data_IF_904778136287
#
_entry.id   IF_904778136287
#
_cell.length_a   1.000
_cell.length_b   1.000
_cell.length_c   1.000
_cell.angle_alpha   90.00
_cell.angle_beta   90.00
_cell.angle_gamma   90.00
#
_symmetry.space_group_name_H-M   'P 1'
#
loop_
_entity.id
_entity.type
_entity.pdbx_description
1 polymer ?
#
# COMPACT_ATOMS: atom_id res chain seq x y z
N UNK A 1 -11.27 2.49 3.06
CA UNK A 1 -9.92 2.98 2.23
C UNK A 1 -9.91 1.90 1.32
N UNK A 2 -9.05 2.80 0.27
CA UNK A 2 -8.95 2.82 -0.73
C UNK A 2 -7.95 1.23 -0.99
N UNK A 3 -7.87 0.27 -0.10
CA UNK A 3 -7.03 -0.62 -0.65
C UNK A 3 -5.58 -0.90 -0.01
N UNK A 4 -5.42 1.17 0.84
CA UNK A 4 -4.15 0.92 1.41
C UNK A 4 -4.08 0.54 3.17
N UNK A 5 -3.04 0.45 4.02
CA UNK A 5 -2.71 0.29 5.27
C UNK A 5 -2.05 1.28 5.70
N UNK A 6 -2.20 1.88 6.87
CA UNK A 6 -1.04 2.54 7.83
C UNK A 6 -0.12 1.39 8.46
N UNK A 7 1.20 1.67 8.24
CA UNK A 7 2.21 1.41 8.94
C UNK A 7 3.18 2.26 9.99
N UNK A 8 3.84 2.13 10.26
CA UNK A 8 4.98 2.93 11.36
C UNK A 8 5.81 3.47 10.07
N UNK A 9 6.48 4.61 10.64
CA UNK A 9 6.75 5.19 10.05
C UNK A 9 8.56 4.90 10.47
N UNK A 10 9.13 4.79 9.63
CA UNK A 10 10.89 3.99 9.80
C UNK A 10 11.66 5.50 10.15
N UNK A 11 12.99 5.71 10.80
CA UNK A 11 13.85 6.46 10.72
C UNK A 11 14.56 6.83 8.99
N UNK A 12 14.49 5.67 8.53
CA UNK A 12 14.76 5.78 6.64
C UNK A 12 13.87 6.61 6.19
N UNK A 13 12.13 5.76 6.28
CA UNK A 13 11.23 6.78 5.70
C UNK A 13 11.02 8.27 6.31
N UNK A 14 11.72 8.75 7.30
CA UNK A 14 12.07 9.86 7.86
C UNK A 14 12.64 11.03 7.09
N UNK A 15 14.01 10.15 7.34
CA UNK A 15 15.03 10.66 6.40
C UNK A 15 14.79 11.14 5.12
N UNK A 16 14.13 10.57 3.95
CA UNK A 16 13.73 10.43 2.89
C UNK A 16 12.72 11.70 2.76
N UNK A 17 12.08 11.91 3.07
CA UNK A 17 10.93 13.03 3.25
C UNK A 17 11.12 14.42 3.92
N UNK A 18 11.68 14.14 4.77
CA UNK A 18 12.54 15.58 5.35
C UNK A 18 13.26 16.67 4.96
N UNK A 19 13.89 16.74 3.57
CA UNK A 19 14.61 17.73 2.88
C UNK A 19 13.22 18.15 2.34
N UNK A 20 12.22 17.34 1.41
CA UNK A 20 10.67 17.97 0.95
C UNK A 20 10.08 19.00 2.21
N UNK A 21 10.12 18.45 3.17
CA UNK A 21 9.60 19.29 3.90
C UNK A 21 9.65 20.63 4.58
N UNK A 22 11.88 20.49 4.83
CA UNK A 22 12.50 21.63 4.37
C UNK A 22 12.31 22.39 3.32
N UNK A 23 12.07 22.04 2.52
CA UNK A 23 11.95 22.59 0.92
C UNK A 23 10.28 23.48 1.33
N UNK A 24 9.04 22.63 1.66
CA UNK A 24 8.04 23.10 1.85
C UNK A 24 8.02 24.49 2.55
N UNK A 25 8.76 24.48 3.68
CA UNK A 25 9.01 25.01 5.03
C UNK A 25 9.68 26.26 4.10
N UNK A 26 10.16 26.34 3.19
CA UNK A 26 10.73 27.75 2.91
C UNK A 26 10.08 28.26 1.85
N UNK A 27 9.11 27.66 1.04
CA UNK A 27 7.97 27.69 -0.24
C UNK A 27 6.62 28.33 0.68
N UNK A 28 6.44 27.79 1.99
CA UNK A 28 4.88 27.88 2.18
C UNK A 28 4.94 28.89 3.44
N UNK A 29 6.29 28.66 4.20
CA UNK A 29 5.95 29.39 5.54
C UNK A 29 5.64 28.36 6.42
N UNK A 30 5.52 27.03 6.38
CA UNK A 30 5.09 26.29 7.58
C UNK A 30 5.96 25.77 8.42
N UNK A 31 6.72 25.77 9.31
CA UNK A 31 7.55 25.25 10.00
C UNK A 31 7.46 23.57 10.28
N UNK A 32 8.50 22.93 10.05
CA UNK A 32 8.53 21.35 10.11
C UNK A 32 8.61 20.92 11.88
N UNK A 33 8.93 22.12 12.68
CA UNK A 33 8.84 21.81 13.93
C UNK A 33 7.28 22.38 14.28
N UNK A 34 6.49 22.93 13.94
CA UNK A 34 4.89 23.31 13.66
C UNK A 34 4.05 21.60 13.26
N UNK A 35 4.58 21.16 12.48
CA UNK A 35 4.14 20.09 11.94
C UNK A 35 4.55 18.68 13.12
N UNK A 36 5.74 18.67 13.68
CA UNK A 36 5.68 17.74 14.23
C UNK A 36 4.81 18.25 16.27
N UNK A 37 4.44 19.14 16.55
CA UNK A 37 4.19 19.84 17.55
C UNK A 37 2.33 19.63 17.56
N UNK A 38 1.86 19.04 18.63
CA UNK A 38 1.12 18.30 18.87
C UNK A 38 0.34 18.89 19.80
N UNK A 39 -1.06 19.44 19.88
CA UNK A 39 -1.10 19.96 21.47
C UNK A 39 -0.11 20.54 22.24
N UNK A 40 0.20 21.74 21.24
CA UNK A 40 1.59 22.45 21.69
C UNK A 40 2.45 22.09 22.18
N UNK A 41 3.13 20.49 22.48
CA UNK A 41 3.93 19.68 22.57
C UNK A 41 4.85 18.86 21.06
N UNK A 42 6.01 19.06 21.38
CA UNK A 42 6.85 18.44 20.10
C UNK A 42 6.93 16.99 19.98
N UNK A 43 6.62 16.41 19.07
CA UNK A 43 6.74 15.37 19.46
C UNK A 43 8.05 14.48 18.26
N UNK A 44 8.21 13.11 18.34
CA UNK A 44 9.09 12.52 17.50
C UNK A 44 8.07 12.12 16.06
N UNK A 45 9.10 12.40 15.34
CA UNK A 45 8.37 12.23 13.62
C UNK A 45 7.21 11.18 13.52
N UNK A 46 7.88 9.79 14.19
CA UNK A 46 7.22 8.55 13.87
C UNK A 46 5.78 8.80 15.16
N UNK A 47 6.07 9.74 15.86
CA UNK A 47 4.24 9.80 16.51
C UNK A 47 3.33 10.47 15.81
N UNK A 48 4.00 11.52 14.92
CA UNK A 48 2.85 12.61 14.24
C UNK A 48 2.34 12.21 12.79
N UNK A 49 3.56 11.31 12.29
CA UNK A 49 3.62 10.47 10.69
C UNK A 49 3.35 9.31 10.46
N UNK A 50 2.19 8.48 9.76
CA UNK A 50 2.59 7.39 9.39
C UNK A 50 2.77 6.82 7.72
N UNK A 51 2.93 5.99 7.38
CA UNK A 51 3.27 5.68 5.98
C UNK A 51 2.19 4.60 6.10
N UNK A 52 1.61 5.38 4.26
CA UNK A 52 0.57 4.10 3.83
C UNK A 52 1.36 3.44 3.06
N UNK A 53 0.72 2.25 2.78
CA UNK A 53 1.50 1.10 1.87
C UNK A 53 0.01 0.46 1.12
N UNK A 54 0.46 -0.05 0.29
CA UNK A 54 -0.52 -0.61 -0.34
C UNK A 54 -0.93 -2.26 0.11
N UNK A 55 -2.46 -2.87 0.67
CA UNK A 55 -2.14 -3.77 1.22
C UNK A 55 -1.72 -5.14 -0.21
N UNK A 56 -1.52 -6.00 -0.01
CA UNK A 56 -1.49 -7.28 -0.87
C UNK A 56 -2.55 -7.71 -0.91
N UNK A 57 -3.46 -7.33 -1.83
CA UNK A 57 -4.99 -8.31 -2.17
C UNK A 57 -4.24 -9.47 -2.29
N UNK A 58 -4.56 -10.66 -1.53
CA UNK A 58 -4.31 -12.33 -2.20
C UNK A 58 -5.38 -12.33 -3.21
N UNK A 59 -5.47 -11.35 -4.66
CA UNK A 59 -6.31 -11.84 -5.39
C UNK A 59 -5.94 -13.02 -5.92
N UNK A 60 -5.98 -14.76 -5.67
CA UNK A 60 -5.63 -16.13 -5.83
C UNK A 60 -6.73 -16.94 -4.67
N UNK A 61 -7.83 -17.03 -5.42
CA UNK A 61 -8.50 -18.91 -5.27
C UNK A 61 -9.84 -18.97 -6.26
N UNK A 62 -10.02 -19.33 -6.90
CA UNK A 62 -10.75 -19.79 -8.14
C UNK A 62 -12.24 -20.66 -8.04
N UNK A 63 -12.94 -20.20 -8.82
CA UNK A 63 -14.33 -20.83 -9.12
C UNK A 63 -13.52 -21.34 -10.53
N UNK A 64 -13.23 -22.55 -10.60
CA UNK A 64 -13.88 -23.64 -11.36
C UNK A 64 -13.96 -23.67 -12.94
N UNK A 65 -13.44 -24.37 -13.79
CA UNK A 65 -13.43 -25.32 -14.96
C UNK A 65 -14.74 -25.20 -15.30
N UNK A 66 -15.19 -24.30 -16.70
CA UNK A 66 -16.14 -24.88 -17.17
C UNK A 66 -15.43 -24.96 -18.90
N UNK A 67 -15.75 -25.94 -19.53
CA UNK A 67 -15.14 -26.81 -21.18
C UNK A 67 -15.09 -27.74 -21.50
N UNK A 68 -16.08 -28.38 -20.88
CA UNK A 68 -16.42 -29.83 -21.38
C UNK A 68 -16.48 -29.64 -23.02
N UNK A 69 -15.92 -30.20 -23.71
CA UNK A 69 -15.88 -30.38 -25.42
C UNK A 69 -15.94 -31.97 -25.54
N UNK A 70 -17.34 -32.16 -25.36
CA UNK A 70 -17.24 -33.90 -25.93
C UNK A 70 -17.27 -34.14 -27.24
N UNK A 71 -15.87 -34.30 -27.44
CA UNK A 71 -15.52 -35.00 -28.99
C UNK A 71 -16.16 -36.41 -29.21
N UNK A 72 -16.85 -37.18 -29.99
CA UNK A 72 -17.92 -38.49 -29.85
C UNK A 72 -16.39 -38.95 -30.93
N UNK A 73 -15.86 -39.52 -30.61
CA UNK A 73 -14.80 -40.67 -31.47
C UNK A 73 -15.52 -41.70 -31.38
N UNK A 74 -16.46 -42.22 -32.34
CA UNK A 74 -17.07 -43.76 -32.45
C UNK A 74 -15.67 -44.74 -32.54
N UNK A 75 -16.01 -45.88 -31.65
CA UNK A 75 -15.23 -46.77 -31.66
C UNK A 75 -16.21 -47.86 -32.19
N UNK A 76 -16.06 -48.14 -33.55
CA UNK A 76 -16.31 -49.09 -34.09
C UNK A 76 -15.77 -50.80 -33.81
N UNK A 77 -16.36 -51.10 -32.89
CA UNK A 77 -16.01 -52.31 -32.51
C UNK A 77 -16.65 -54.01 -33.40
N UNK A 78 -16.06 -54.41 -34.54
CA UNK A 78 -16.57 -55.72 -35.22
C UNK A 78 -15.61 -56.29 -34.50
N UNK A 79 -16.54 -57.31 -33.98
CA UNK A 79 -16.44 -58.99 -33.43
C UNK A 79 -16.26 -59.76 -34.82
#
# INVERSE_FOLDING_TARGET
MNGGEFTELTPQDWDLIRPYLEENERLFGIRVDELLTVDGQRRMPERVYRKVRPVQLRALASSTANGSHEDKTVGVTVK
#
